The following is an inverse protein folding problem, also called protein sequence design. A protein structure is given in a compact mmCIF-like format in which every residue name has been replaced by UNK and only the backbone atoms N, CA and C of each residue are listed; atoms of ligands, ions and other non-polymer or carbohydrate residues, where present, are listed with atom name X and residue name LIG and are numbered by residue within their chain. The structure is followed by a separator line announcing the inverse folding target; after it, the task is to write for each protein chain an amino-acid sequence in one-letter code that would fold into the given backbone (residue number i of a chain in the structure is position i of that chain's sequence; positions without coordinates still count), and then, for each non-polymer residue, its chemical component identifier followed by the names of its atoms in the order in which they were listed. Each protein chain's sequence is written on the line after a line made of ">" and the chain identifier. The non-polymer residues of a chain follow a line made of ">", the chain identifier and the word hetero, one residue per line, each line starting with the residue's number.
data_IF_926132349201
#
_entry.id   IF_926132349201
#
_cell.length_a   1.000
_cell.length_b   1.000
_cell.length_c   1.000
_cell.angle_alpha   90.00
_cell.angle_beta   90.00
_cell.angle_gamma   90.00
#
_symmetry.space_group_name_H-M   'P 1'
#
loop_
_entity.id
_entity.type
_entity.pdbx_description
1 polymer ?
#
# COMPACT_ATOMS: atom_id res chain seq x y z
N UNK A 1 24.04 -14.03 8.21
CA UNK A 1 22.68 -13.29 8.49
C UNK A 1 22.19 -12.81 7.48
N UNK A 2 21.18 -13.07 6.97
CA UNK A 2 20.28 -12.47 6.04
C UNK A 2 19.75 -11.07 6.19
N UNK A 3 20.04 -9.84 5.56
CA UNK A 3 19.86 -8.51 5.59
C UNK A 3 18.70 -8.24 6.12
N UNK A 4 18.00 -7.57 7.30
CA UNK A 4 16.58 -7.47 7.26
C UNK A 4 16.27 -6.65 5.95
N UNK A 5 15.80 -7.17 5.40
CA UNK A 5 14.66 -6.70 3.90
C UNK A 5 13.46 -5.55 4.10
N UNK A 6 13.18 -5.55 5.56
CA UNK A 6 12.12 -4.57 5.79
C UNK A 6 12.53 -3.06 5.36
N UNK A 7 11.59 -2.17 4.94
CA UNK A 7 11.75 -1.13 5.06
C UNK A 7 11.99 -0.92 6.54
N UNK A 8 12.95 0.37 6.25
CA UNK A 8 13.77 0.90 7.40
C UNK A 8 12.51 2.17 8.02
N UNK A 9 12.89 2.59 9.86
CA UNK A 9 12.11 3.25 10.34
C UNK A 9 12.15 4.82 9.58
N UNK A 10 13.15 4.96 8.90
CA UNK A 10 13.21 6.12 7.60
C UNK A 10 12.46 6.32 6.54
N UNK A 11 12.48 5.05 5.86
CA UNK A 11 11.39 5.04 5.06
C UNK A 11 9.41 4.64 5.28
N UNK A 12 9.56 4.09 6.64
CA UNK A 12 8.15 4.68 7.62
C UNK A 12 7.82 6.14 7.27
N UNK A 13 8.64 6.96 8.02
CA UNK A 13 8.40 8.04 8.66
C UNK A 13 8.19 9.17 7.34
N UNK A 14 9.30 8.74 5.92
CA UNK A 14 9.15 9.54 5.13
C UNK A 14 7.76 8.99 4.55
N UNK A 15 7.48 7.76 3.73
CA UNK A 15 5.78 7.35 3.29
C UNK A 15 4.92 8.26 4.09
N UNK A 16 5.02 8.20 5.28
CA UNK A 16 3.78 8.88 6.47
C UNK A 16 3.86 10.52 6.17
N UNK A 17 5.11 11.22 6.29
CA UNK A 17 5.63 12.43 5.80
C UNK A 17 5.07 12.60 4.21
N UNK A 18 5.00 12.13 3.21
CA UNK A 18 4.73 12.51 2.28
C UNK A 18 3.27 11.71 1.30
N UNK A 19 2.63 11.04 2.21
CA UNK A 19 1.71 10.60 1.90
C UNK A 19 0.45 11.69 2.73
N UNK A 20 0.80 11.92 3.66
CA UNK A 20 -0.42 13.14 4.70
C UNK A 20 -0.32 14.12 3.37
N UNK A 21 1.15 14.92 3.26
CA UNK A 21 0.89 15.65 2.54
C UNK A 21 0.44 15.75 0.60
N UNK A 22 0.17 14.46 -0.24
CA UNK A 22 -0.01 14.04 -0.98
C UNK A 22 -1.87 14.06 -0.85
N UNK A 23 -2.47 13.53 0.42
CA UNK A 23 -3.68 13.25 0.28
C UNK A 23 -4.23 14.96 0.30
N UNK A 24 -3.52 15.63 1.91
CA UNK A 24 -3.84 17.12 1.91
C UNK A 24 -3.98 17.64 0.42
N UNK A 25 -3.40 17.81 -0.41
CA UNK A 25 -3.60 18.09 -2.31
C UNK A 25 -4.94 17.39 -2.78
N UNK A 26 -4.55 16.19 -2.41
CA UNK A 26 -6.06 15.30 -3.10
C UNK A 26 -7.26 16.20 -2.47
N UNK A 27 -7.77 16.40 -1.14
CA UNK A 27 -8.26 16.89 -0.98
C UNK A 27 -8.79 18.50 -0.90
N UNK A 28 -7.57 19.55 -1.41
CA UNK A 28 -8.31 20.70 -1.46
C UNK A 28 -8.14 20.95 -2.84
N UNK A 29 -7.66 20.11 -3.88
CA UNK A 29 -8.02 20.43 -5.55
C UNK A 29 -7.91 18.97 -6.37
N UNK A 30 -9.08 19.69 -6.46
CA UNK A 30 -10.34 18.40 -7.50
C UNK A 30 -9.31 17.97 -9.13
N UNK A 31 -8.12 19.10 -9.55
CA UNK A 31 -7.20 18.74 -10.38
C UNK A 31 -6.23 17.42 -10.19
N UNK A 32 -5.62 17.88 -8.73
CA UNK A 32 -4.78 16.89 -8.61
C UNK A 32 -5.54 15.76 -8.23
N UNK A 33 -6.85 15.72 -8.05
CA UNK A 33 -7.71 14.26 -7.56
C UNK A 33 -7.57 13.79 -9.09
N UNK A 34 -8.09 14.36 -9.79
CA UNK A 34 -8.36 14.19 -11.41
C UNK A 34 -6.86 13.28 -12.21
N UNK A 35 -5.98 14.23 -11.65
CA UNK A 35 -4.73 13.79 -11.85
C UNK A 35 -3.61 12.41 -11.36
N UNK A 36 -4.08 12.22 -10.14
CA UNK A 36 -3.81 11.02 -9.40
C UNK A 36 -4.89 10.10 -10.03
N UNK A 37 -5.45 10.16 -10.22
CA UNK A 37 -7.09 9.04 -10.75
C UNK A 37 -6.17 8.59 -12.05
N UNK A 38 -5.87 9.25 -13.31
CA UNK A 38 -5.55 9.39 -14.56
C UNK A 38 -4.50 8.31 -14.30
N UNK A 39 -3.43 8.93 -13.78
CA UNK A 39 -2.13 8.59 -13.35
C UNK A 39 -1.63 8.03 -12.21
N UNK A 40 -1.71 7.27 -11.17
CA UNK A 40 -1.79 7.10 -9.95
C UNK A 40 -0.07 7.11 -9.80
N UNK A 41 0.62 6.43 -10.15
CA UNK A 41 2.31 6.20 -10.16
C UNK A 41 3.01 7.45 -10.48
N UNK A 42 2.58 8.02 -11.35
CA UNK A 42 2.96 9.27 -12.14
C UNK A 42 2.74 9.97 -11.12
N UNK A 43 2.05 10.60 -10.66
CA UNK A 43 1.27 11.44 -9.58
C UNK A 43 2.35 11.00 -8.41
N UNK A 44 2.50 9.90 -8.11
CA UNK A 44 2.98 9.47 -6.22
C UNK A 44 4.45 9.81 -6.65
N UNK A 45 4.96 9.41 -7.74
CA UNK A 45 6.44 10.01 -8.41
C UNK A 45 6.53 11.60 -8.05
N UNK A 46 6.08 12.23 -7.82
CA UNK A 46 5.83 14.03 -7.56
C UNK A 46 5.88 14.14 -6.08
N UNK A 47 5.96 13.28 -5.57
CA UNK A 47 6.36 13.09 -3.85
C UNK A 47 7.38 11.77 -3.64
N UNK A 48 8.32 12.40 -2.67
CA UNK A 48 9.49 11.99 -2.22
C UNK A 48 9.23 11.05 -1.55
N UNK A 49 8.71 9.99 -2.19
CA UNK A 49 7.85 8.66 -1.33
C UNK A 49 9.27 7.16 -1.40
N UNK A 50 10.32 6.98 -0.57
CA UNK A 50 11.49 6.53 -0.51
C UNK A 50 11.05 4.81 -1.53
N UNK A 51 9.98 3.95 -0.67
CA UNK A 51 9.55 3.06 -0.82
C UNK A 51 9.54 3.20 -2.57
N UNK A 52 8.93 3.59 -2.99
CA UNK A 52 8.81 3.80 -4.46
C UNK A 52 9.51 3.58 -5.32
N UNK A 53 10.88 3.86 -4.65
CA UNK A 53 12.18 4.11 -5.60
C UNK A 53 12.95 2.54 -5.62
N UNK A 54 12.33 1.96 -4.60
CA UNK A 54 12.27 -0.04 -4.84
C UNK A 54 11.94 -0.07 -5.51
N UNK A 55 10.91 0.28 -6.48
CA UNK A 55 10.64 -0.55 -7.83
C UNK A 55 11.07 0.30 -8.77
N UNK A 56 12.42 0.89 -8.54
CA UNK A 56 12.95 1.35 -10.09
C UNK A 56 13.93 -0.16 -10.55
N UNK A 57 13.60 -0.88 -11.42
CA UNK A 57 13.81 -2.17 -12.06
C UNK A 57 12.98 -3.16 -11.82
N UNK A 58 12.12 -3.12 -11.50
CA UNK A 58 10.89 -3.79 -11.85
C UNK A 58 9.50 -3.60 -12.10
N UNK A 59 9.66 -3.66 -13.44
CA UNK A 59 7.98 -2.74 -14.36
C UNK A 59 6.68 -3.76 -14.14
N UNK A 60 6.92 -4.63 -13.62
CA UNK A 60 5.77 -6.03 -13.51
C UNK A 60 5.45 -5.50 -11.72
N UNK A 61 6.26 -5.16 -11.14
CA UNK A 61 5.61 -4.59 -9.67
C UNK A 61 5.24 -3.30 -10.06
N UNK A 62 5.11 -2.21 -10.30
CA UNK A 62 5.16 -1.18 -10.90
C UNK A 62 3.61 -1.11 -11.55
N UNK A 63 3.65 -1.59 -12.42
CA UNK A 63 2.30 -2.16 -13.36
C UNK A 63 1.58 -2.28 -12.70
N UNK A 64 1.52 -3.51 -11.84
CA UNK A 64 0.80 -4.01 -11.00
C UNK A 64 0.43 -3.28 -9.71
N UNK A 65 1.02 -2.22 -9.49
CA UNK A 65 1.24 -1.22 -8.09
C UNK A 65 -0.14 -0.71 -8.86
N UNK A 66 -0.04 0.32 -9.80
CA UNK A 66 -0.93 1.04 -11.26
C UNK A 66 -1.95 0.81 -10.98
N UNK A 67 -2.12 -0.67 -11.83
CA UNK A 67 -3.68 -1.37 -11.58
C UNK A 67 -4.16 -1.32 -10.32
N UNK A 68 -3.03 -1.80 -9.21
CA UNK A 68 -4.11 -1.77 -8.11
C UNK A 68 -4.86 -0.89 -7.51
N UNK A 69 -4.01 0.77 -7.85
CA UNK A 69 -3.97 2.08 -7.39
C UNK A 69 -5.44 2.51 -8.14
N UNK A 70 -5.59 1.98 -9.28
CA UNK A 70 -6.97 2.87 -10.38
C UNK A 70 -7.59 1.83 -9.90
N UNK A 71 -7.51 0.61 -9.61
CA UNK A 71 -9.42 -0.22 -9.02
C UNK A 71 -9.54 0.55 -7.64
N UNK A 72 -8.73 0.84 -6.35
CA UNK A 72 -9.19 1.31 -5.33
C UNK A 72 -9.47 2.54 -5.39
N UNK A 73 -9.13 3.30 -6.66
CA UNK A 73 -9.14 4.77 -6.55
C UNK A 73 -10.71 4.85 -7.25
N UNK A 74 -11.08 3.71 -8.33
CA UNK A 74 -12.81 3.72 -8.68
C UNK A 74 -13.59 3.11 -7.59
N UNK A 75 -13.23 2.27 -6.91
CA UNK A 75 -13.96 1.79 -6.00
C UNK A 75 -14.63 2.79 -4.93
N UNK A 76 -13.39 3.93 -4.65
CA UNK A 76 -13.83 4.71 -3.90
C UNK A 76 -14.71 6.17 -4.40
N UNK A 77 -15.32 5.94 -5.28
CA UNK A 77 -16.31 7.04 -5.69
C UNK A 77 -16.13 8.40 -6.32
N UNK A 78 -13.84 8.37 -6.31
CA UNK A 78 -13.07 9.84 -6.29
C UNK A 78 -13.80 10.46 -5.18
N UNK A 79 -13.65 9.79 -3.82
CA UNK A 79 -13.83 10.99 -2.31
C UNK A 79 -12.30 10.29 -1.49
N UNK A 80 -11.19 10.81 -1.03
CA UNK A 80 -10.10 11.62 -0.37
C UNK A 80 -11.08 10.92 1.29
N UNK A 81 -11.04 9.56 1.39
CA UNK A 81 -11.63 8.96 2.41
C UNK A 81 -10.72 8.11 3.59
N UNK A 82 -10.89 7.95 4.51
CA UNK A 82 -9.67 6.81 5.66
C UNK A 82 -9.59 5.45 4.57
N UNK A 83 -10.30 4.73 4.03
CA UNK A 83 -10.39 4.05 3.25
C UNK A 83 -9.27 3.79 1.94
N UNK A 84 -9.84 5.03 1.65
CA UNK A 84 -8.27 5.18 -0.08
C UNK A 84 -6.84 5.54 0.68
N UNK A 85 -6.97 6.14 1.53
CA UNK A 85 -6.01 6.71 2.64
C UNK A 85 -5.25 5.12 2.91
N UNK A 86 -5.32 4.11 3.25
CA UNK A 86 -5.40 2.91 3.91
C UNK A 86 -4.82 1.98 2.94
N UNK A 87 -6.24 2.17 1.99
CA UNK A 87 -5.29 1.07 0.63
C UNK A 87 -4.34 1.43 0.07
N UNK A 88 -3.97 2.72 -0.38
CA UNK A 88 -3.09 3.21 -1.02
C UNK A 88 -1.75 3.25 -0.14
N UNK A 89 -1.77 3.30 1.25
CA UNK A 89 -0.72 2.86 2.19
C UNK A 89 -0.21 1.72 1.84
N UNK A 90 -1.06 0.37 2.58
CA UNK A 90 -1.17 -0.46 2.39
C UNK A 90 -0.51 -1.19 1.26
N UNK A 91 -0.67 -0.93 -0.05
CA UNK A 91 -0.50 -1.22 -1.74
C UNK A 91 1.22 -0.85 -1.43
N UNK A 92 1.61 0.58 -1.10
CA UNK A 92 2.68 1.29 -1.38
C UNK A 92 3.90 0.27 -0.44
N UNK A 93 3.20 -0.07 1.11
CA UNK A 93 4.01 -0.88 2.16
C UNK A 93 4.26 -2.31 1.25
N UNK A 94 3.80 -3.04 1.01
CA UNK A 94 3.57 -3.99 0.22
C UNK A 94 4.78 -3.99 -1.08
N UNK A 95 4.08 -3.14 -2.09
CA UNK A 95 5.09 -3.31 -3.27
C UNK A 95 6.51 -2.72 -2.86
N UNK A 96 6.49 -2.18 -1.96
CA UNK A 96 7.88 -1.10 -1.39
C UNK A 96 8.80 -2.13 -0.86
N UNK A 97 8.56 -3.38 -0.16
CA UNK A 97 9.04 -4.59 0.56
C UNK A 97 9.04 -5.51 -0.60
N UNK A 98 8.32 -5.37 -1.23
CA UNK A 98 8.49 -6.31 -2.14
C UNK A 98 9.84 -6.03 -3.38
N UNK A 99 9.85 -4.74 -3.92
CA UNK A 99 10.59 -3.89 -4.31
C UNK A 99 12.18 -4.04 -3.58
N UNK A 100 12.41 -3.77 -2.59
CA UNK A 100 13.23 -3.88 -1.42
C UNK A 100 13.68 -5.35 -1.62
N UNK A 101 13.16 -6.09 -1.22
CA UNK A 101 13.61 -7.32 -1.16
C UNK A 101 13.66 -7.99 -2.71
N UNK A 102 13.97 -7.39 -4.02
CA UNK A 102 13.83 -8.10 -5.15
C UNK A 102 12.82 -9.33 -5.26
N UNK A 103 11.76 -9.08 -4.86
CA UNK A 103 11.04 -10.31 -5.07
C UNK A 103 9.49 -9.59 -6.14
N UNK A 104 9.13 -10.63 -6.74
CA UNK A 104 7.99 -10.04 -7.59
C UNK A 104 6.79 -11.00 -6.84
N UNK A 105 5.84 -9.78 -7.45
CA UNK A 105 4.56 -10.90 -6.70
C UNK A 105 3.99 -12.17 -5.96
N UNK A 106 4.40 -12.81 -6.41
CA UNK A 106 4.13 -14.65 -6.54
C UNK A 106 5.25 -14.73 -5.15
N UNK A 107 6.24 -13.83 -5.18
CA UNK A 107 7.19 -14.49 -3.79
C UNK A 107 6.47 -13.54 -2.40
N UNK A 108 5.50 -13.14 -2.38
CA UNK A 108 4.73 -11.97 -1.62
C UNK A 108 4.39 -12.66 0.20
N UNK A 109 4.49 -13.96 0.05
CA UNK A 109 4.68 -15.05 1.53
C UNK A 109 6.29 -14.95 1.55
N UNK A 110 7.12 -14.74 1.33
CA UNK A 110 8.44 -14.44 1.23
C UNK A 110 8.81 -13.35 2.15
N UNK A 111 7.86 -12.09 1.72
CA UNK A 111 7.92 -11.00 2.36
C UNK A 111 6.95 -11.05 3.44
N UNK A 112 6.37 -11.58 3.84
CA UNK A 112 4.97 -11.25 4.54
C UNK A 112 5.57 -10.98 5.59
N UNK A 113 6.42 -11.38 6.73
CA UNK A 113 6.93 -10.70 7.85
C UNK A 113 7.25 -9.50 7.85
N UNK A 114 8.20 -9.20 6.57
CA UNK A 114 8.32 -7.94 6.71
C UNK A 114 7.22 -6.61 5.99
N UNK A 115 6.58 -6.93 5.56
CA UNK A 115 5.29 -6.54 5.35
C UNK A 115 4.43 -6.56 6.48
N UNK A 116 4.22 -7.10 7.33
CA UNK A 116 3.49 -7.30 8.73
C UNK A 116 4.37 -6.05 9.11
N UNK A 117 5.51 -6.02 9.48
CA UNK A 117 6.41 -5.05 10.40
C UNK A 117 6.12 -3.80 9.25
N UNK A 118 6.18 -3.71 8.74
CA UNK A 118 5.71 -2.29 7.97
C UNK A 118 4.43 -1.79 8.13
N UNK A 119 3.89 -2.81 8.17
CA UNK A 119 1.97 -2.02 8.53
C UNK A 119 1.97 -1.61 9.70
N UNK A 120 2.96 -2.50 11.14
CA UNK A 120 3.26 -2.61 12.05
C UNK A 120 3.20 -0.86 12.50
N UNK A 121 4.26 -0.77 11.92
CA UNK A 121 5.34 0.68 11.81
C UNK A 121 4.73 2.09 11.58
N UNK A 122 4.02 1.86 10.25
CA UNK A 122 3.32 2.54 9.88
C UNK A 122 1.66 3.03 10.70
N UNK A 123 0.94 2.13 11.30
CA UNK A 123 -0.07 2.24 11.28
C UNK A 123 -0.34 2.32 13.09
N UNK A 124 0.74 2.55 13.86
CA UNK A 124 0.89 2.27 15.71
C UNK A 124 0.19 1.28 15.76
N UNK A 125 0.03 -0.07 15.14
CA UNK A 125 -0.75 -1.32 15.54
C UNK A 125 0.38 -2.14 16.25
N UNK A 126 -0.36 -3.32 17.10
CA UNK A 126 -0.04 -4.65 17.78
C UNK A 126 -0.12 -5.03 16.73
N UNK A 127 1.00 -6.38 16.92
CA UNK A 127 1.39 -7.69 16.00
C UNK A 127 0.17 -8.11 15.79
N UNK A 128 -0.73 -8.02 17.12
CA UNK A 128 -1.87 -8.71 17.35
C UNK A 128 -2.91 -8.67 16.31
N UNK A 129 -3.27 -7.14 15.88
CA UNK A 129 -4.38 -6.18 14.94
C UNK A 129 -3.72 -6.82 13.75
N UNK A 130 -2.15 -6.35 13.31
CA UNK A 130 -1.92 -7.25 12.28
C UNK A 130 -1.81 -8.49 11.74
N UNK A 131 -1.83 -9.38 12.85
CA UNK A 131 -1.93 -10.78 12.04
C UNK A 131 -3.35 -11.33 12.29
N UNK A 132 -4.41 -10.99 12.99
CA UNK A 132 -5.76 -11.24 12.40
C UNK A 132 -5.99 -10.28 10.91
N UNK A 133 -5.67 -9.15 10.98
CA UNK A 133 -5.21 -8.84 9.47
C UNK A 133 -5.29 -9.78 8.27
N UNK A 134 -3.89 -10.57 8.50
CA UNK A 134 -3.28 -11.53 7.66
C UNK A 134 -3.94 -13.02 8.04
N UNK A 135 -4.63 -13.05 9.22
CA UNK A 135 -4.95 -14.77 9.33
C UNK A 135 -6.08 -15.20 8.33
N UNK A 136 -6.32 -14.31 7.19
CA UNK A 136 -7.26 -14.76 6.28
C UNK A 136 -7.07 -15.25 4.42
N UNK A 137 -5.51 -14.29 4.59
CA UNK A 137 -4.70 -14.17 3.66
C UNK A 137 -3.72 -15.56 3.21
N UNK A 138 -3.00 -15.87 4.32
CA UNK A 138 -2.40 -17.37 3.99
C UNK A 138 -2.88 -18.31 3.21
N UNK A 139 -4.02 -18.65 3.19
CA UNK A 139 -4.47 -19.55 2.55
C UNK A 139 -5.20 -19.31 1.37
N UNK A 140 -5.00 -17.80 0.42
CA UNK A 140 -5.45 -17.42 -0.19
C UNK A 140 -4.93 -16.77 -1.50
N UNK A 141 -3.03 -16.55 -0.63
CA UNK A 141 -2.12 -15.40 -1.34
C UNK A 141 -2.26 -15.63 -2.69
N UNK A 142 -1.97 -16.86 -3.18
CA UNK A 142 -1.64 -17.11 -4.59
C UNK A 142 -3.03 -16.16 -5.75
N UNK A 143 -4.10 -16.00 -5.14
CA UNK A 143 -5.49 -16.09 -6.06
C UNK A 143 -5.98 -14.64 -5.74
N UNK A 144 -5.45 -14.01 -4.14
CA UNK A 144 -5.79 -12.65 -4.15
C UNK A 144 -5.13 -11.50 -5.20
N UNK A 145 -6.09 -10.52 -5.25
CA UNK A 145 -5.65 -9.41 -5.99
C UNK A 145 -5.21 -8.71 -5.18
N UNK A 146 -4.01 -7.32 -5.56
CA UNK A 146 -3.49 -6.79 -4.83
C UNK A 146 -4.72 -5.37 -4.23
N UNK A 147 -5.43 -5.28 -5.15
CA UNK A 147 -6.54 -4.19 -4.51
C UNK A 147 -6.98 -4.97 -3.35
N UNK A 148 -7.40 -6.45 -3.28
CA UNK A 148 -8.51 -7.27 -2.73
C UNK A 148 -7.64 -7.37 -1.30
N UNK A 149 -6.40 -7.42 -1.16
CA UNK A 149 -5.53 -7.74 -0.05
C UNK A 149 -5.48 -6.17 0.55
N UNK A 150 -5.19 -5.12 0.12
CA UNK A 150 -5.45 -3.92 0.81
C UNK A 150 -6.61 -3.55 1.34
N UNK A 151 -7.61 -3.98 0.80
CA UNK A 151 -9.15 -4.09 1.01
C UNK A 151 -9.30 -4.90 2.58
N UNK A 152 -8.61 -5.87 2.70
CA UNK A 152 -9.09 -6.66 3.90
C UNK A 152 -8.33 -6.33 4.65
N UNK A 153 -6.99 -6.04 4.92
CA UNK A 153 -6.47 -4.91 5.41
C UNK A 153 -6.93 -4.07 6.24
N UNK A 154 -6.98 -3.09 5.39
CA UNK A 154 -7.76 -2.17 5.93
C UNK A 154 -9.37 -1.73 6.29
N UNK A 155 -9.74 -3.00 6.14
CA UNK A 155 -11.08 -3.36 7.12
C UNK A 155 -10.81 -3.92 8.37
N UNK A 156 -9.89 -5.02 8.27
CA UNK A 156 -9.40 -5.57 9.90
C UNK A 156 -8.85 -3.87 10.75
N UNK A 157 -8.49 -3.38 10.47
CA UNK A 157 -7.74 -2.33 10.82
C UNK A 157 -8.92 -1.38 10.76
N UNK A 158 -10.04 -1.76 10.74
CA UNK A 158 -10.90 -0.34 10.97
C UNK A 158 -11.09 1.01 10.40
N UNK A 159 -10.19 0.94 9.29
CA UNK A 159 -10.12 1.93 8.21
C UNK A 159 -11.33 1.89 7.22
N UNK A 160 -11.39 0.67 6.50
CA UNK A 160 -12.87 0.89 5.69
C UNK A 160 -13.97 -0.17 5.73
N UNK A 161 -15.29 0.79 6.06
CA UNK A 161 -16.31 -0.15 6.66
C UNK A 161 -16.61 -1.27 5.86
N UNK A 162 -17.14 -2.19 6.78
CA UNK A 162 -18.22 -3.39 5.72
C UNK A 162 -19.03 -3.04 5.08
N UNK A 163 -18.85 -2.97 4.01
CA UNK A 163 -20.19 -2.68 3.19
C UNK A 163 -20.09 -4.04 2.16
N UNK A 164 -21.00 -4.64 2.88
CA UNK A 164 -21.74 -6.24 2.22
C UNK A 164 -22.37 -5.60 0.73
N UNK A 165 -21.58 -5.91 -0.04
CA UNK A 165 -22.45 -5.53 -1.13
C UNK A 165 -23.52 -6.82 -1.82
#
# INVERSE_FOLDING_TARGET
>A
MATPINLSEDDIQNLRTELNKMFDQLRTDESNFTEFYRNPIKFLQNFKIKALDYLNGFNSLKDRLNTALKHIIDQSGRIVNSCLICKTTVLIIIFGTLGKSALLWNGISSGLNAIKDGLKDYFDKTSTEIERSFNFIDEKLEVITPSHLALQICKNLGYCPDYSY
#
